data_IF_217737256598
#
_entry.id   IF_217737256598
#
_cell.length_a   1.000
_cell.length_b   1.000
_cell.length_c   1.000
_cell.angle_alpha   90.00
_cell.angle_beta   90.00
_cell.angle_gamma   90.00
#
_symmetry.space_group_name_H-M   'P 1'
#
loop_
_entity.id
_entity.type
_entity.pdbx_description
1 polymer ?
#
# COMPACT_ATOMS: atom_id res chain seq x y z
N UNK A 1 -25.64 9.45 -4.67
CA UNK A 1 -25.40 8.17 -4.53
C UNK A 1 -24.46 7.40 -5.22
N UNK A 2 -23.96 5.98 -4.68
CA UNK A 2 -22.84 5.99 -5.48
C UNK A 2 -23.09 4.93 -6.64
N UNK A 3 -23.37 5.34 -7.61
CA UNK A 3 -23.37 4.15 -8.40
C UNK A 3 -22.19 3.45 -8.66
N UNK A 4 -22.54 2.05 -9.54
CA UNK A 4 -21.58 0.81 -9.57
C UNK A 4 -20.71 1.33 -10.38
N UNK A 5 -20.62 2.34 -11.64
CA UNK A 5 -19.22 3.08 -12.10
C UNK A 5 -18.46 3.36 -11.06
N UNK A 6 -18.98 4.51 -10.44
CA UNK A 6 -18.09 5.31 -9.33
C UNK A 6 -17.43 4.48 -8.32
N UNK A 7 -18.03 3.71 -7.83
CA UNK A 7 -17.66 2.58 -6.96
C UNK A 7 -16.32 1.66 -7.49
N UNK A 8 -16.62 1.24 -9.28
CA UNK A 8 -15.68 0.62 -9.58
C UNK A 8 -14.45 1.31 -9.93
N UNK A 9 -14.55 2.99 -10.01
CA UNK A 9 -13.47 3.73 -9.99
C UNK A 9 -13.00 4.32 -8.75
N UNK A 10 -13.23 3.63 -7.51
CA UNK A 10 -12.93 3.83 -6.21
C UNK A 10 -12.17 2.70 -6.06
N UNK A 11 -12.69 1.60 -6.35
CA UNK A 11 -11.71 0.48 -6.05
C UNK A 11 -10.55 0.22 -7.16
N UNK A 12 -10.66 0.42 -8.66
CA UNK A 12 -9.34 0.53 -9.03
C UNK A 12 -8.84 1.40 -8.63
N UNK A 13 -9.07 2.69 -8.15
CA UNK A 13 -7.89 4.14 -7.73
C UNK A 13 -7.75 2.98 -6.34
N UNK A 14 -8.26 2.58 -5.14
CA UNK A 14 -7.63 1.76 -4.32
C UNK A 14 -6.50 1.33 -4.49
N UNK A 15 -6.61 0.27 -5.60
CA UNK A 15 -6.00 -0.95 -6.28
C UNK A 15 -4.56 -0.50 -7.02
N UNK A 16 -4.56 0.27 -8.15
CA UNK A 16 -3.55 0.58 -9.13
C UNK A 16 -3.04 1.93 -8.93
N UNK A 17 -3.57 2.74 -8.03
CA UNK A 17 -2.88 4.13 -7.94
C UNK A 17 -2.64 4.48 -6.29
N UNK A 18 -3.16 4.36 -5.84
CA UNK A 18 -2.90 4.67 -4.19
C UNK A 18 -3.38 4.04 -3.15
N UNK A 19 -3.69 3.46 -2.35
CA UNK A 19 -4.60 2.67 -1.60
C UNK A 19 -5.01 3.61 -0.44
N UNK A 20 -6.33 3.62 -0.43
CA UNK A 20 -7.26 4.92 0.28
C UNK A 20 -7.40 6.09 -0.69
N UNK A 21 -7.15 6.13 -1.92
CA UNK A 21 -7.58 7.61 -2.68
C UNK A 21 -8.71 7.23 -3.05
N UNK A 22 -9.45 5.84 -3.93
CA UNK A 22 -11.08 5.71 -4.06
C UNK A 22 -11.58 5.62 -3.06
N UNK A 23 -11.42 5.32 -1.37
CA UNK A 23 -12.04 5.72 -0.06
C UNK A 23 -12.54 7.37 0.05
N UNK A 24 -11.25 8.31 -0.25
CA UNK A 24 -11.18 9.30 0.10
C UNK A 24 -11.98 10.08 -0.81
N UNK A 25 -12.31 9.87 -2.50
CA UNK A 25 -13.28 10.20 -3.37
C UNK A 25 -14.75 9.75 -3.27
N UNK A 26 -14.61 8.52 -2.09
CA UNK A 26 -16.18 8.19 -1.62
C UNK A 26 -16.55 8.98 -0.41
N UNK A 27 -15.84 9.97 -0.03
CA UNK A 27 -15.69 10.34 1.11
C UNK A 27 -15.89 9.59 2.53
N UNK A 28 -14.91 8.58 2.46
CA UNK A 28 -15.24 7.68 3.52
C UNK A 28 -13.40 8.18 4.31
N UNK A 29 -13.52 8.87 5.80
CA UNK A 29 -12.36 9.29 5.72
C UNK A 29 -11.47 8.39 6.41
N UNK A 30 -11.61 6.66 6.64
CA UNK A 30 -10.54 5.73 6.58
C UNK A 30 -9.72 5.86 5.45
N UNK A 31 -9.91 6.56 4.30
CA UNK A 31 -8.73 6.56 3.17
C UNK A 31 -7.77 7.52 3.67
N UNK A 32 -7.85 8.38 4.26
CA UNK A 32 -6.49 8.81 5.08
C UNK A 32 -5.65 8.25 5.73
N UNK A 33 -6.28 7.54 6.38
CA UNK A 33 -5.28 6.48 7.57
C UNK A 33 -4.40 5.81 6.42
N UNK A 34 -5.45 5.13 5.23
CA UNK A 34 -4.88 4.32 4.50
C UNK A 34 -3.53 5.11 3.52
N UNK A 35 -4.44 5.88 3.32
CA UNK A 35 -2.88 6.98 2.25
C UNK A 35 -1.72 6.87 3.36
N UNK A 36 -1.92 7.63 4.76
CA UNK A 36 -1.04 7.73 5.72
C UNK A 36 0.20 6.54 5.61
N UNK A 37 -0.53 5.44 5.88
CA UNK A 37 0.31 4.20 6.26
C UNK A 37 1.12 3.92 4.64
N UNK A 38 -0.07 4.01 3.73
CA UNK A 38 0.63 3.88 2.46
C UNK A 38 2.03 4.37 2.31
N UNK A 39 1.70 5.34 2.32
CA UNK A 39 2.86 6.69 2.02
C UNK A 39 4.26 6.71 2.97
N UNK A 40 4.26 5.97 4.31
CA UNK A 40 5.03 6.08 5.21
C UNK A 40 5.72 4.47 5.03
N UNK A 41 4.76 3.65 4.66
CA UNK A 41 5.68 2.34 4.46
C UNK A 41 6.36 2.11 2.95
N UNK A 42 5.57 3.24 1.88
CA UNK A 42 6.52 3.03 0.87
C UNK A 42 8.10 4.04 0.65
N UNK A 43 7.75 5.08 1.79
CA UNK A 43 9.14 6.05 2.33
C UNK A 43 10.12 4.89 2.91
N UNK A 44 9.89 4.43 3.70
CA UNK A 44 10.37 3.13 4.92
C UNK A 44 11.06 2.27 3.21
N UNK A 45 9.99 1.42 3.48
CA UNK A 45 10.35 0.67 2.33
C UNK A 45 11.69 0.79 0.93
N UNK A 46 11.56 1.81 0.49
CA UNK A 46 12.49 2.50 -0.62
C UNK A 46 13.93 3.01 0.02
N UNK A 47 13.79 3.83 1.19
CA UNK A 47 14.70 3.91 2.16
C UNK A 47 15.89 3.02 2.56
N UNK A 48 15.32 2.05 3.39
CA UNK A 48 15.56 0.41 3.48
C UNK A 48 16.22 0.49 1.85
N UNK A 49 15.55 -0.02 0.98
CA UNK A 49 15.67 -0.93 -0.12
C UNK A 49 17.23 -0.31 -0.90
N UNK A 50 17.43 1.41 -0.86
CA UNK A 50 18.37 2.04 -1.60
C UNK A 50 19.58 2.11 -0.25
N UNK A 51 19.37 1.87 1.04
CA UNK A 51 20.67 1.98 2.29
C UNK A 51 21.19 0.46 2.29
N UNK A 52 20.21 -0.87 1.75
CA UNK A 52 20.76 -1.87 1.50
C UNK A 52 21.63 -2.47 0.75
N UNK A 53 20.89 -1.35 -0.60
CA UNK A 53 21.85 -1.76 -2.05
C UNK A 53 23.10 -0.71 -1.85
N UNK A 54 23.15 0.56 -1.33
CA UNK A 54 24.38 0.94 -0.84
C UNK A 54 24.95 0.51 0.15
N UNK A 55 25.23 -0.55 1.20
CA UNK A 55 26.13 -1.27 1.41
C UNK A 55 26.34 -2.46 0.66
N UNK A 56 25.19 -3.05 0.10
CA UNK A 56 26.10 -4.40 -0.90
C UNK A 56 26.76 -3.60 -1.66
N UNK A 57 26.78 -2.53 -2.44
CA UNK A 57 27.61 -2.03 -3.67
C UNK A 57 28.96 -1.66 -3.04
N UNK A 58 29.11 -1.08 -1.87
CA UNK A 58 30.10 -0.98 -1.00
C UNK A 58 30.85 -1.77 -0.59
N UNK A 59 30.42 -2.62 -0.08
CA UNK A 59 31.11 -4.13 0.17
C UNK A 59 31.42 -5.38 -0.88
N UNK A 60 31.22 -5.33 -2.14
CA UNK A 60 31.06 -6.08 -2.79
C UNK A 60 32.19 -7.21 -3.18
N UNK A 61 33.40 -6.52 -3.09
CA UNK A 61 34.92 -6.97 -3.06
C UNK A 61 34.73 -8.13 -2.18
N UNK A 62 34.48 -7.10 -0.54
CA UNK A 62 34.48 -8.26 0.46
C UNK A 62 33.97 -9.35 0.17
N UNK A 63 32.53 -9.63 -0.28
CA UNK A 63 31.50 -10.44 -0.85
C UNK A 63 32.21 -11.12 -1.26
N UNK A 64 32.69 -11.18 -2.31
CA UNK A 64 33.17 -12.13 -2.87
C UNK A 64 34.14 -13.06 -2.73
N UNK A 65 35.11 -12.72 -1.70
CA UNK A 65 35.54 -13.02 -1.39
C UNK A 65 35.13 -13.90 0.02
N UNK A 66 34.18 -13.61 0.29
CA UNK A 66 33.41 -14.48 1.47
C UNK A 66 33.73 -14.01 3.07
N UNK A 67 34.01 -13.11 2.89
CA UNK A 67 34.71 -12.48 4.38
C UNK A 67 34.02 -11.37 4.80
N UNK A 68 32.91 -10.77 4.36
CA UNK A 68 32.14 -9.85 4.88
C UNK A 68 30.99 -10.04 6.10
N UNK A 69 30.85 -9.26 6.94
CA UNK A 69 30.09 -9.30 7.72
C UNK A 69 28.51 -9.08 7.50
N UNK A 70 27.89 -9.82 7.79
CA UNK A 70 25.89 -8.99 7.23
C UNK A 70 25.39 -8.30 8.24
N UNK A 71 26.00 -8.58 9.45
CA UNK A 71 25.67 -7.53 9.92
C UNK A 71 24.98 -6.03 10.02
N UNK A 72 25.63 -5.35 9.03
CA UNK A 72 24.90 -4.20 8.61
C UNK A 72 24.29 -4.20 7.50
N UNK A 73 23.64 -5.34 7.03
CA UNK A 73 22.36 -5.63 6.00
C UNK A 73 21.34 -5.33 7.15
N UNK A 74 21.12 -5.97 8.60
CA UNK A 74 19.49 -6.36 8.62
C UNK A 74 19.26 -5.05 9.07
N UNK A 75 19.82 -3.98 9.94
CA UNK A 75 18.63 -2.53 9.93
C UNK A 75 18.65 -2.20 8.48
N UNK A 76 19.16 -2.05 7.24
CA UNK A 76 18.08 -1.49 5.81
C UNK A 76 17.60 -2.38 5.58
N UNK A 77 17.93 -3.23 5.52
CA UNK A 77 17.06 -4.22 5.13
C UNK A 77 15.65 -4.61 5.82
N UNK A 78 15.85 -4.57 7.11
CA UNK A 78 14.57 -5.09 8.25
C UNK A 78 14.04 -3.39 8.07
N UNK A 79 14.44 -2.08 7.67
CA UNK A 79 13.34 -1.11 7.11
C UNK A 79 12.77 -1.32 6.03
N UNK A 80 13.63 -2.25 4.97
CA UNK A 80 13.06 -2.22 3.97
C UNK A 80 11.75 -3.12 3.97
N UNK A 81 11.80 -4.26 4.92
CA UNK A 81 10.66 -5.21 4.71
C UNK A 81 9.99 -4.30 5.69
N UNK A 82 10.13 -4.14 6.40
CA UNK A 82 9.17 -3.56 7.59
C UNK A 82 8.24 -1.99 7.09
N UNK A 83 8.80 -1.30 6.26
CA UNK A 83 7.47 -0.61 5.30
C UNK A 83 6.70 -1.33 4.54
N UNK A 84 7.41 -2.18 3.66
CA UNK A 84 7.14 -3.01 2.45
C UNK A 84 5.44 -3.63 3.34
N UNK A 85 5.92 -4.31 4.52
CA UNK A 85 4.57 -4.55 4.78
C UNK A 85 3.36 -3.97 5.41
N UNK A 86 3.98 -2.49 5.76
CA UNK A 86 3.17 -1.49 6.39
C UNK A 86 2.27 -1.22 5.06
N UNK A 87 2.87 -0.95 3.94
CA UNK A 87 2.32 -0.36 2.43
C UNK A 87 1.32 -1.88 2.11
N UNK A 88 1.70 -2.84 2.59
CA UNK A 88 0.86 -3.90 1.93
C UNK A 88 -0.27 -4.30 2.73
N UNK A 89 -0.06 -4.06 4.06
CA UNK A 89 -1.18 -3.88 4.88
C UNK A 89 -2.54 -2.52 4.18
N UNK A 90 -1.53 -1.69 4.47
CA UNK A 90 -2.59 -0.42 4.10
C UNK A 90 -3.16 -1.05 2.49
N UNK A 91 -2.52 -1.58 1.52
CA UNK A 91 -2.83 -1.87 -0.15
C UNK A 91 -4.14 -2.99 0.30
N UNK A 92 -4.01 -4.05 1.15
CA UNK A 92 -5.11 -4.83 1.83
C UNK A 92 -6.43 -4.29 2.35
N UNK A 93 -6.18 -3.10 3.37
CA UNK A 93 -7.04 -2.52 3.58
C UNK A 93 -8.02 -1.48 2.73
N UNK A 94 -7.29 -0.72 1.89
CA UNK A 94 -7.55 -0.22 0.34
C UNK A 94 -8.41 -0.96 -0.30
N UNK A 95 -8.38 -2.50 -1.02
CA UNK A 95 -8.94 -3.22 -1.75
C UNK A 95 -10.27 -3.77 -0.89
N UNK A 96 -10.42 -4.31 0.54
CA UNK A 96 -11.23 -4.51 1.20
C UNK A 96 -12.33 -3.17 1.01
N UNK A 97 -11.72 -2.08 1.82
CA UNK A 97 -12.90 -0.93 1.40
C UNK A 97 -13.07 -0.39 0.03
N UNK A 98 -12.63 -1.15 -1.15
CA UNK A 98 -13.40 -0.56 -2.47
C UNK A 98 -14.17 -1.83 -2.52
N UNK A 99 -13.76 -2.81 -1.99
CA UNK A 99 -15.19 -4.17 -2.29
C UNK A 99 -16.21 -4.15 -1.75
N UNK A 100 -16.18 -3.08 -0.41
CA UNK A 100 -17.36 -3.10 0.01
C UNK A 100 -17.98 -1.63 -0.22
N UNK A 101 -17.44 -1.14 -1.18
CA UNK A 101 -18.40 0.28 -1.87
C UNK A 101 -18.71 0.00 -2.67
N UNK A 102 -18.07 -0.87 -3.79
CA UNK A 102 -18.70 -1.62 -4.78
C UNK A 102 -19.86 -2.33 -4.61
N UNK A 103 -19.81 -3.50 -3.76
CA UNK A 103 -20.80 -4.20 -2.67
C UNK A 103 -22.41 -3.38 -2.52
N UNK A 104 -22.12 -2.39 -1.59
CA UNK A 104 -22.94 -1.42 -1.45
C UNK A 104 -23.58 -1.00 -2.41
N UNK A 105 -23.11 -0.08 -3.49
CA UNK A 105 -23.90 0.66 -4.86
C UNK A 105 -24.52 -0.96 -5.64
N UNK A 106 -23.76 -1.86 -5.23
CA UNK A 106 -24.63 -3.08 -6.58
C UNK A 106 -26.22 -3.46 -5.65
N UNK A 107 -26.27 -3.44 -3.88
CA UNK A 107 -27.33 -3.71 -3.13
C UNK A 107 -28.20 -2.07 -3.58
N UNK A 108 -27.85 -1.21 -3.34
CA UNK A 108 -28.40 0.15 -3.58
C UNK A 108 -29.11 -0.04 -4.48
N UNK A 109 -28.31 -0.39 -5.50
CA UNK A 109 -29.12 -0.24 -7.72
C UNK A 109 -30.44 -1.63 -7.58
N UNK A 110 -30.32 -2.33 -6.84
CA UNK A 110 -31.37 -3.78 -6.37
C UNK A 110 -32.65 -3.36 -6.22
N UNK A 111 -32.42 -2.49 -5.15
CA UNK A 111 -33.50 -2.02 -4.02
C UNK A 111 -34.48 -0.67 -4.89
N UNK A 112 -35.59 -1.33 -5.58
CA UNK A 112 -36.20 -0.62 -6.07
C UNK A 112 -36.65 0.93 -5.38
N UNK A 113 -37.23 2.12 -5.87
CA UNK A 113 -37.31 3.18 -4.75
C UNK A 113 -38.60 2.96 -4.05
N UNK A 114 -39.01 3.48 -2.94
CA UNK A 114 -39.59 2.94 -2.05
C UNK A 114 -40.51 4.18 -2.45
N UNK A 115 -42.04 3.43 -3.02
CA UNK A 115 -43.27 4.65 -3.38
C UNK A 115 -43.57 5.11 -2.37
#
# INVERSE_FOLDING_TARGET
MLDVAKARACLLSNLLVLPGLGSVIASRAVGWAQITLAVLGFCASGTGAVWSLGWILKNREAMGEGIVELSGLWLPLGVAVAGLALFAAAWLWGLFTGLNLLHEAKRAAATPPAL
#
